data_IF_089135129799
#
_entry.id   IF_089135129799
#
_cell.length_a   1.000
_cell.length_b   1.000
_cell.length_c   1.000
_cell.angle_alpha   90.00
_cell.angle_beta   90.00
_cell.angle_gamma   90.00
#
_symmetry.space_group_name_H-M   'P 1'
#
loop_
_entity.id
_entity.type
_entity.pdbx_description
1 polymer ?
#
# COMPACT_ATOMS: atom_id res chain seq x y z
N UNK A 1 6.36 -3.52 12.59
CA UNK A 1 5.51 -1.94 12.78
C UNK A 1 5.08 -1.65 11.59
N UNK A 2 3.83 -1.23 11.48
CA UNK A 2 3.30 -0.88 9.93
C UNK A 2 4.00 0.71 9.93
N UNK A 3 4.24 0.77 8.30
CA UNK A 3 4.61 2.08 8.12
C UNK A 3 3.42 2.95 8.13
N UNK A 4 3.22 4.73 8.56
CA UNK A 4 2.29 5.10 8.17
C UNK A 4 3.10 6.74 7.41
N UNK A 5 2.39 6.52 6.05
CA UNK A 5 2.47 7.37 4.97
C UNK A 5 1.96 8.99 5.46
N UNK A 6 3.27 9.32 4.81
CA UNK A 6 3.08 11.21 5.22
C UNK A 6 2.47 11.34 3.99
N UNK A 7 1.96 12.95 3.89
CA UNK A 7 1.14 13.96 3.18
C UNK A 7 2.60 14.47 2.35
N UNK A 8 3.47 14.66 2.84
CA UNK A 8 4.85 15.45 2.05
C UNK A 8 5.44 14.74 1.69
N UNK A 9 5.62 13.20 1.46
CA UNK A 9 5.86 12.39 0.66
C UNK A 9 5.08 11.36 -0.05
N UNK A 10 5.79 10.94 -1.74
CA UNK A 10 5.37 9.81 -2.41
C UNK A 10 5.54 8.48 -1.76
N UNK A 11 6.84 8.45 -1.31
CA UNK A 11 7.19 7.49 -1.26
C UNK A 11 6.72 6.40 -0.46
N UNK A 12 6.85 5.04 -0.84
CA UNK A 12 6.59 3.81 -0.20
C UNK A 12 7.74 3.05 0.55
N UNK A 13 7.41 2.11 1.48
CA UNK A 13 8.68 1.25 2.20
C UNK A 13 8.81 0.34 0.82
N UNK A 14 9.75 -0.11 0.93
CA UNK A 14 10.58 -1.63 0.38
C UNK A 14 9.21 -2.70 0.44
N UNK A 15 8.61 -3.45 -0.26
CA UNK A 15 7.71 -4.36 -0.35
C UNK A 15 8.53 -5.50 0.07
N UNK A 16 9.46 -5.62 0.66
CA UNK A 16 9.74 -6.89 1.77
C UNK A 16 9.38 -6.48 2.95
N UNK A 17 8.74 -5.35 3.36
CA UNK A 17 8.67 -4.55 4.43
C UNK A 17 6.94 -5.48 4.76
N UNK A 18 5.81 -5.64 3.36
CA UNK A 18 4.99 -6.33 3.58
C UNK A 18 4.67 -7.15 5.07
N UNK A 19 3.94 -7.37 5.40
CA UNK A 19 2.91 -8.32 6.45
C UNK A 19 2.78 -9.71 5.99
N UNK A 20 3.26 -10.90 6.30
CA UNK A 20 2.81 -12.05 5.88
C UNK A 20 1.15 -12.53 6.48
N UNK A 21 0.60 -11.62 7.59
CA UNK A 21 -0.62 -11.88 7.90
C UNK A 21 -0.98 -10.38 8.66
N UNK A 22 -1.72 -9.72 8.10
CA UNK A 22 -2.56 -9.96 6.96
C UNK A 22 -2.03 -10.17 5.78
N UNK A 23 -1.48 -10.68 4.73
CA UNK A 23 -0.81 -11.19 4.04
C UNK A 23 -1.07 -10.06 2.78
N UNK A 24 0.29 -8.93 2.96
CA UNK A 24 0.35 -8.12 1.82
C UNK A 24 0.57 -6.81 2.32
N UNK A 25 -0.10 -6.67 3.85
CA UNK A 25 -0.32 -5.34 4.09
C UNK A 25 1.22 -4.49 4.63
N UNK A 26 1.34 -3.50 3.95
CA UNK A 26 2.42 -2.54 3.37
C UNK A 26 2.41 -1.15 4.50
N UNK A 27 1.47 -0.45 4.19
CA UNK A 27 1.28 0.90 4.70
C UNK A 27 0.11 1.41 5.31
N UNK A 28 -0.19 1.92 5.94
CA UNK A 28 -1.04 2.93 6.42
C UNK A 28 -0.94 4.15 6.37
N UNK A 29 -2.41 5.00 6.20
CA UNK A 29 -2.35 6.62 5.81
C UNK A 29 -1.98 7.06 4.41
N UNK A 30 -1.41 8.71 4.22
CA UNK A 30 -1.51 9.69 3.17
C UNK A 30 -2.41 9.97 2.61
N UNK A 31 -2.87 9.80 1.44
CA UNK A 31 -4.08 10.40 0.83
C UNK A 31 -3.96 9.32 -0.37
N UNK A 32 -5.36 10.26 -1.12
CA UNK A 32 -5.85 9.09 -2.57
C UNK A 32 -5.47 10.70 -3.38
N UNK A 33 -4.22 10.94 -3.37
CA UNK A 33 -3.97 11.72 -4.78
C UNK A 33 -3.60 11.08 -6.02
N UNK A 34 -3.82 11.77 -7.32
CA UNK A 34 -3.34 10.84 -8.54
C UNK A 34 -2.20 10.49 -8.31
N UNK A 35 -1.43 11.45 -7.84
CA UNK A 35 0.20 11.33 -8.04
C UNK A 35 0.63 10.14 -6.98
N UNK A 36 0.15 10.12 -5.93
CA UNK A 36 0.21 8.76 -5.00
C UNK A 36 -0.11 7.54 -5.63
N UNK A 37 -1.46 7.68 -6.29
CA UNK A 37 -1.71 5.94 -6.66
C UNK A 37 -1.37 6.00 -7.94
N UNK A 38 -0.58 6.80 -8.57
CA UNK A 38 0.30 6.22 -9.65
C UNK A 38 1.90 5.87 -9.09
N UNK A 39 1.98 6.47 -7.90
CA UNK A 39 3.43 5.65 -7.37
C UNK A 39 3.00 4.43 -7.05
N UNK A 40 2.26 4.04 -6.57
CA UNK A 40 1.72 2.93 -5.82
C UNK A 40 1.62 2.20 -6.50
N UNK A 41 0.84 2.04 -8.19
CA UNK A 41 0.57 1.04 -8.88
C UNK A 41 1.96 1.04 -9.65
N UNK A 42 2.73 1.97 -9.59
CA UNK A 42 4.24 1.93 -9.78
C UNK A 42 5.42 0.66 -9.16
N UNK A 43 5.11 1.61 -7.78
CA UNK A 43 5.49 0.05 -6.65
C UNK A 43 5.18 -1.29 -6.53
N UNK A 44 3.77 -1.53 -7.11
CA UNK A 44 3.38 -2.57 -7.03
C UNK A 44 2.53 -3.20 -6.37
N UNK A 45 2.13 -2.16 -5.34
CA UNK A 45 1.09 -1.89 -3.97
C UNK A 45 -0.45 -1.17 -4.76
N UNK A 46 -1.19 -1.23 -4.03
CA UNK A 46 -2.80 -0.81 -4.47
C UNK A 46 -3.28 -0.17 -2.89
N UNK A 47 -4.23 0.68 -2.99
CA UNK A 47 -5.00 0.83 -1.87
C UNK A 47 -6.28 -0.13 -1.80
N UNK A 48 -6.46 -0.43 -0.54
CA UNK A 48 -8.10 -1.41 -0.03
C UNK A 48 -8.12 -1.01 1.62
N UNK A 49 -9.14 -0.78 2.08
CA UNK A 49 -9.62 -0.48 3.20
C UNK A 49 -11.30 -0.37 3.30
N UNK A 50 -11.80 -0.78 4.50
CA UNK A 50 -13.20 -0.68 4.78
C UNK A 50 -13.60 0.78 5.44
N UNK A 51 -14.96 1.26 4.95
CA UNK A 51 -15.61 2.71 5.96
C UNK A 51 -14.60 2.64 7.49
N UNK A 52 -14.55 3.98 7.49
CA UNK A 52 -13.87 3.79 9.57
C UNK A 52 -12.51 3.03 9.46
N UNK A 53 -12.18 2.65 8.35
CA UNK A 53 -10.64 2.51 8.66
C UNK A 53 -9.24 3.40 7.63
N UNK A 54 -8.41 3.68 8.27
CA UNK A 54 -7.25 4.48 7.64
C UNK A 54 -7.14 3.85 6.13
N UNK A 55 -6.21 4.60 4.96
CA UNK A 55 -6.28 4.57 4.19
C UNK A 55 -5.20 3.11 4.35
N UNK A 56 -5.37 1.99 4.00
CA UNK A 56 -4.25 0.53 3.60
C UNK A 56 -3.95 0.04 2.55
N UNK A 57 -2.67 0.02 2.51
CA UNK A 57 -1.95 -0.55 0.91
C UNK A 57 -0.94 -1.32 1.03
N UNK A 58 -1.02 -2.47 -0.02
CA UNK A 58 -1.37 -4.17 -0.49
C UNK A 58 -0.44 -4.37 -1.17
N UNK A 59 0.42 -5.35 -0.82
CA UNK A 59 1.27 -5.73 -2.05
C UNK A 59 1.45 -7.40 -1.64
N UNK A 60 0.31 -7.92 -1.69
CA UNK A 60 -0.24 -9.32 -1.77
C UNK A 60 1.26 -10.46 -2.23
N UNK A 61 2.05 -11.62 -1.77
CA UNK A 61 2.99 -12.32 -1.78
C UNK A 61 2.25 -13.96 -1.54
N UNK A 62 2.00 -14.67 -2.40
CA UNK A 62 1.86 -14.50 -4.15
C UNK A 62 1.10 -13.85 -4.83
N UNK A 63 1.18 -13.08 -6.05
CA UNK A 63 0.40 -11.93 -6.04
C UNK A 63 -0.32 -12.83 -7.38
N UNK A 64 -1.65 -12.60 -7.71
CA UNK A 64 -2.85 -12.97 -8.56
C UNK A 64 -2.59 -12.08 -9.72
N UNK A 65 -2.62 -12.76 -11.00
CA UNK A 65 -2.26 -12.71 -12.32
C UNK A 65 -2.86 -13.18 -13.34
N UNK A 66 -3.56 -12.67 -14.60
CA UNK A 66 -4.55 -13.51 -15.77
C UNK A 66 -3.15 -13.14 -16.57
N UNK A 67 -3.38 -13.79 -18.14
CA UNK A 67 -2.69 -14.10 -18.90
C UNK A 67 -3.31 -14.22 -20.15
#
# INVERSE_FOLDING_TARGET
MLTWLKRDTLTFPPLTKAMREPNGLLAAGGDLSADRLIQAYRHGCFPWFSEGQPILWWSPDPRTVLF
#
